data_IF_884198762894
#
_entry.id   IF_884198762894
#
_cell.length_a   1.000
_cell.length_b   1.000
_cell.length_c   1.000
_cell.angle_alpha   90.00
_cell.angle_beta   90.00
_cell.angle_gamma   90.00
#
_symmetry.space_group_name_H-M   'P 1'
#
loop_
_entity.id
_entity.type
_entity.pdbx_description
1 polymer ?
#
# COMPACT_ATOMS: atom_id res chain seq x y z
N UNK A 1 -62.06 19.03 -15.87
CA UNK A 1 -60.25 18.85 -17.41
C UNK A 1 -59.25 19.34 -16.48
N UNK A 2 -58.42 18.83 -17.64
CA UNK A 2 -57.96 18.68 -18.89
C UNK A 2 -56.50 18.24 -19.08
N UNK A 3 -56.22 17.06 -19.64
CA UNK A 3 -55.23 17.05 -20.16
C UNK A 3 -54.71 17.73 -21.41
N UNK A 4 -53.57 18.09 -21.65
CA UNK A 4 -52.84 17.15 -22.78
C UNK A 4 -51.36 17.73 -23.30
N UNK A 5 -50.53 16.88 -23.65
CA UNK A 5 -48.85 17.30 -24.24
C UNK A 5 -49.11 17.05 -25.51
N UNK A 6 -49.05 17.61 -26.89
CA UNK A 6 -47.54 16.91 -27.47
C UNK A 6 -46.76 17.83 -28.09
N UNK A 7 -45.88 16.92 -29.05
CA UNK A 7 -45.32 16.72 -30.12
C UNK A 7 -43.94 17.94 -30.59
N UNK A 8 -43.02 17.15 -31.53
CA UNK A 8 -42.05 18.00 -31.98
C UNK A 8 -42.54 17.97 -33.41
N UNK A 9 -41.42 18.92 -34.19
CA UNK A 9 -41.21 18.36 -35.92
C UNK A 9 -39.97 19.94 -36.14
N UNK A 10 -39.03 19.29 -36.62
CA UNK A 10 -38.57 18.37 -37.59
C UNK A 10 -37.12 18.97 -38.35
N UNK A 11 -36.77 17.98 -39.18
CA UNK A 11 -35.21 18.12 -39.85
C UNK A 11 -35.40 18.86 -40.90
N UNK A 12 -34.40 18.53 -42.17
CA UNK A 12 -33.19 18.19 -41.80
C UNK A 12 -31.90 18.85 -42.50
N UNK A 13 -31.23 17.88 -43.15
CA UNK A 13 -29.87 18.42 -44.26
C UNK A 13 -30.21 18.11 -45.74
N UNK A 14 -28.95 18.12 -46.60
CA UNK A 14 -27.69 18.77 -46.86
C UNK A 14 -27.38 19.93 -47.74
N UNK A 15 -26.31 19.88 -48.24
CA UNK A 15 -25.44 19.44 -49.86
C UNK A 15 -24.09 20.55 -50.16
N UNK A 16 -23.64 19.83 -51.00
CA UNK A 16 -21.92 20.37 -51.90
C UNK A 16 -22.63 19.89 -53.18
N UNK A 17 -22.13 20.71 -54.29
CA UNK A 17 -20.38 20.88 -54.27
C UNK A 17 -20.21 22.14 -55.07
N UNK A 18 -18.68 22.28 -55.68
CA UNK A 18 -18.16 22.74 -56.80
C UNK A 18 -16.64 23.11 -57.03
N UNK A 19 -16.02 22.96 -58.22
CA UNK A 19 -14.79 22.31 -58.77
C UNK A 19 -14.46 22.15 -60.24
N UNK A 20 -13.92 23.00 -61.42
CA UNK A 20 -12.66 22.59 -61.79
C UNK A 20 -12.20 24.45 -61.84
N UNK A 21 -10.79 24.53 -62.84
CA UNK A 21 -9.99 23.42 -63.55
C UNK A 21 -8.19 24.22 -63.02
N UNK A 22 -7.32 23.85 -63.68
CA UNK A 22 -6.80 23.54 -65.11
C UNK A 22 -5.16 22.90 -64.45
N UNK A 23 -4.10 21.35 -65.11
CA UNK A 23 -3.88 21.44 -66.35
C UNK A 23 -2.16 21.69 -66.80
N UNK A 24 -1.35 20.84 -67.73
CA UNK A 24 -1.16 19.65 -67.10
C UNK A 24 0.68 19.63 -67.84
N UNK A 25 1.63 19.33 -67.28
CA UNK A 25 2.80 18.49 -68.00
C UNK A 25 3.39 17.18 -67.55
N UNK A 26 3.94 16.15 -68.36
CA UNK A 26 4.52 15.17 -68.25
C UNK A 26 5.85 14.77 -69.13
N UNK A 27 7.14 14.60 -68.74
CA UNK A 27 6.96 13.54 -68.72
C UNK A 27 8.11 12.34 -68.08
N UNK A 28 8.56 11.32 -67.88
CA UNK A 28 9.14 10.22 -67.08
C UNK A 28 10.29 9.82 -67.43
N UNK A 29 11.41 8.23 -67.16
CA UNK A 29 11.03 8.00 -65.81
C UNK A 29 12.40 7.29 -65.09
N UNK A 30 12.12 6.62 -64.15
CA UNK A 30 12.99 5.34 -63.85
C UNK A 30 13.75 6.08 -62.87
N UNK A 31 14.07 5.87 -61.60
CA UNK A 31 15.08 5.82 -60.19
C UNK A 31 14.72 4.30 -59.43
N UNK A 32 15.37 3.53 -59.01
CA UNK A 32 15.27 2.37 -58.62
C UNK A 32 14.70 1.86 -57.30
N UNK A 33 13.69 1.24 -56.96
CA UNK A 33 12.92 -0.02 -56.16
C UNK A 33 14.50 0.57 -54.87
N UNK A 34 13.68 1.00 -53.73
CA UNK A 34 14.59 0.51 -52.40
C UNK A 34 13.02 0.26 -51.83
N UNK A 35 12.30 -0.91 -51.19
CA UNK A 35 10.94 -1.41 -50.25
C UNK A 35 11.65 -0.99 -49.09
N UNK A 36 10.98 0.16 -48.22
CA UNK A 36 11.44 0.19 -46.58
C UNK A 36 10.89 -1.22 -46.22
N UNK A 37 11.48 -2.06 -46.24
CA UNK A 37 10.88 -3.45 -45.66
C UNK A 37 10.55 -3.46 -44.14
N UNK A 38 9.45 -3.13 -43.69
CA UNK A 38 8.95 -3.58 -42.14
C UNK A 38 9.96 -4.95 -41.57
N UNK A 39 10.45 -4.84 -40.39
CA UNK A 39 11.48 -5.74 -40.37
C UNK A 39 12.55 -5.57 -40.01
N UNK A 40 13.42 -6.10 -38.79
CA UNK A 40 12.91 -6.79 -37.79
C UNK A 40 13.27 -6.14 -35.78
N UNK A 41 12.07 -5.70 -35.42
CA UNK A 41 12.17 -5.76 -34.16
C UNK A 41 12.99 -6.54 -32.76
N UNK A 42 12.68 -7.85 -33.55
CA UNK A 42 13.01 -8.79 -32.95
C UNK A 42 15.02 -9.01 -32.70
N UNK A 43 15.26 -8.30 -33.50
CA UNK A 43 17.06 -8.39 -33.71
C UNK A 43 17.01 -7.35 -32.77
N UNK A 44 16.70 -5.95 -32.25
CA UNK A 44 16.95 -5.11 -31.08
C UNK A 44 16.91 -6.13 -29.74
N UNK A 45 15.32 -6.87 -29.69
CA UNK A 45 15.24 -7.53 -28.69
C UNK A 45 16.09 -9.06 -28.01
N UNK A 46 16.30 -9.78 -29.36
CA UNK A 46 17.28 -10.43 -29.14
C UNK A 46 18.60 -10.16 -28.66
N UNK A 47 19.39 -9.15 -28.94
CA UNK A 47 20.68 -8.21 -28.58
C UNK A 47 20.38 -7.60 -27.19
N UNK A 48 19.24 -7.36 -26.86
CA UNK A 48 18.69 -6.63 -25.43
C UNK A 48 19.03 -7.83 -24.48
N UNK A 49 18.46 -9.05 -24.76
CA UNK A 49 18.38 -9.98 -23.91
C UNK A 49 19.25 -11.03 -24.05
N UNK A 50 20.88 -11.18 -25.28
CA UNK A 50 21.82 -11.32 -25.51
C UNK A 50 22.65 -10.63 -23.93
N UNK A 51 22.56 -9.11 -24.75
CA UNK A 51 23.38 -8.69 -23.66
C UNK A 51 23.04 -8.80 -21.92
N UNK A 52 21.97 -9.04 -21.41
CA UNK A 52 21.51 -9.37 -20.54
C UNK A 52 21.85 -10.59 -19.77
N UNK A 53 21.85 -11.72 -20.51
CA UNK A 53 22.31 -12.81 -20.41
C UNK A 53 24.01 -13.50 -20.24
N UNK A 54 24.73 -11.94 -20.58
CA UNK A 54 26.30 -12.11 -20.85
C UNK A 54 26.87 -11.04 -20.13
N UNK A 55 26.18 -10.38 -19.08
CA UNK A 55 26.73 -10.05 -17.99
C UNK A 55 27.45 -10.60 -17.43
N UNK A 56 28.71 -10.37 -17.30
CA UNK A 56 29.37 -11.21 -15.87
C UNK A 56 28.76 -11.07 -14.95
N UNK A 57 29.34 -11.39 -13.75
CA UNK A 57 28.32 -11.18 -12.14
C UNK A 57 29.17 -9.89 -11.45
N UNK A 58 29.03 -8.75 -11.51
CA UNK A 58 29.56 -7.97 -11.26
C UNK A 58 29.87 -8.08 -10.09
N UNK A 59 30.58 -7.72 -8.93
CA UNK A 59 30.06 -7.57 -7.60
C UNK A 59 29.28 -6.46 -7.22
N UNK A 60 29.40 -5.09 -8.03
CA UNK A 60 29.19 -3.67 -7.85
C UNK A 60 27.16 -3.95 -7.39
N UNK A 61 26.75 -4.69 -8.15
CA UNK A 61 25.34 -4.70 -7.85
C UNK A 61 24.85 -4.72 -6.40
N UNK A 62 25.97 -5.76 -5.02
CA UNK A 62 25.14 -5.98 -3.67
C UNK A 62 24.96 -4.68 -2.60
N UNK A 63 26.29 -3.78 -4.06
CA UNK A 63 26.57 -2.57 -2.42
C UNK A 63 24.44 -2.09 -2.78
N UNK A 64 23.81 -2.05 -3.66
CA UNK A 64 22.56 -1.52 -3.75
C UNK A 64 21.28 -1.60 -3.12
N UNK A 65 22.02 -3.08 -2.59
CA UNK A 65 20.56 -3.51 -2.10
C UNK A 65 20.89 -3.40 -0.79
N UNK A 66 21.61 -3.96 -0.13
CA UNK A 66 21.49 -3.27 1.41
C UNK A 66 21.52 -1.75 1.85
N UNK A 67 21.78 -0.69 0.84
CA UNK A 67 21.70 0.40 0.77
C UNK A 67 19.89 0.88 0.92
N UNK A 68 19.40 0.28 -0.45
CA UNK A 68 17.64 -0.16 -0.37
C UNK A 68 16.95 -0.13 1.21
N UNK A 69 17.41 -1.42 1.26
CA UNK A 69 16.82 -1.97 2.62
C UNK A 69 16.87 -1.19 3.89
N UNK A 70 18.30 -0.76 4.02
CA UNK A 70 18.22 0.28 5.18
C UNK A 70 17.30 1.30 5.32
N UNK A 71 17.31 1.79 4.04
CA UNK A 71 16.27 3.38 3.92
C UNK A 71 15.33 2.88 4.17
N UNK A 72 14.52 1.62 3.30
CA UNK A 72 13.11 1.14 3.12
C UNK A 72 13.04 1.04 4.89
N UNK A 73 13.85 0.46 5.98
CA UNK A 73 13.40 -0.09 7.35
C UNK A 73 13.18 1.43 7.87
N UNK A 74 13.75 2.12 7.81
CA UNK A 74 13.78 3.81 8.27
C UNK A 74 12.87 4.19 7.86
N UNK A 75 12.02 4.32 6.89
CA UNK A 75 10.77 4.84 6.52
C UNK A 75 9.47 4.05 6.70
N UNK A 76 9.82 2.94 7.09
CA UNK A 76 8.83 1.92 7.76
C UNK A 76 8.54 2.38 9.57
N UNK A 77 9.72 2.16 9.95
CA UNK A 77 9.53 3.15 11.74
C UNK A 77 8.97 4.20 11.83
N UNK A 78 9.89 5.24 10.80
CA UNK A 78 9.18 6.47 11.00
C UNK A 78 7.96 6.65 10.69
N UNK A 79 6.87 5.87 9.43
CA UNK A 79 5.94 5.94 9.33
C UNK A 79 4.99 5.23 10.27
N UNK A 80 5.54 4.10 11.18
CA UNK A 80 4.80 3.66 12.35
C UNK A 80 4.59 4.26 13.60
N UNK A 81 6.02 5.18 13.69
CA UNK A 81 6.25 6.31 14.81
C UNK A 81 5.19 7.58 14.39
N UNK A 82 4.75 7.91 13.25
CA UNK A 82 3.95 9.01 12.55
C UNK A 82 2.19 8.33 13.27
N UNK A 83 2.10 7.29 12.62
CA UNK A 83 0.68 6.17 12.74
C UNK A 83 0.48 6.50 14.55
N UNK A 84 2.02 5.58 15.53
CA UNK A 84 1.53 5.72 16.30
C UNK A 84 0.89 7.35 17.39
N UNK A 85 0.98 8.10 17.11
CA UNK A 85 0.82 9.40 17.43
C UNK A 85 -0.18 10.05 16.53
N UNK A 86 -0.32 10.08 15.33
CA UNK A 86 -2.17 10.29 15.11
C UNK A 86 -2.91 9.32 15.59
N UNK A 87 -2.20 7.97 15.85
CA UNK A 87 -3.98 6.96 16.48
C UNK A 87 -3.73 7.90 18.31
N UNK A 88 -2.87 8.20 18.82
CA UNK A 88 -3.26 9.08 20.21
C UNK A 88 -4.34 9.84 20.22
N UNK A 89 -4.10 11.14 19.26
CA UNK A 89 -5.27 12.05 18.52
C UNK A 89 -6.73 11.15 18.57
N UNK A 90 -6.20 10.43 17.26
CA UNK A 90 -8.06 9.79 16.64
C UNK A 90 -8.77 9.09 18.16
N UNK A 91 -7.92 8.17 18.41
CA UNK A 91 -8.75 7.15 19.76
C UNK A 91 -9.11 8.15 20.64
N UNK A 92 -8.63 9.49 21.07
CA UNK A 92 -9.20 10.18 22.24
C UNK A 92 -10.58 11.16 21.27
N UNK A 93 -10.69 11.21 20.29
CA UNK A 93 -11.33 11.92 19.31
C UNK A 93 -12.86 10.68 19.25
N UNK A 94 -12.14 9.41 19.23
CA UNK A 94 -13.40 8.36 18.94
C UNK A 94 -14.21 7.69 19.80
N UNK A 95 -13.12 7.86 21.05
CA UNK A 95 -13.84 6.90 22.20
C UNK A 95 -15.22 8.15 22.71
N UNK A 96 -14.45 9.79 22.56
CA UNK A 96 -15.34 11.00 22.99
C UNK A 96 -16.43 10.81 21.83
N UNK A 97 -16.69 10.15 21.25
CA UNK A 97 -17.73 10.41 20.46
C UNK A 97 -18.38 9.03 20.65
N UNK A 98 -17.90 7.89 20.94
CA UNK A 98 -18.69 6.88 21.90
C UNK A 98 -19.76 7.20 23.11
N UNK A 99 -18.77 7.96 23.81
CA UNK A 99 -19.65 9.04 25.08
C UNK A 99 -19.61 7.32 26.16
N UNK A 100 -20.15 7.88 27.65
CA UNK A 100 -19.80 6.95 28.44
C UNK A 100 -20.51 5.53 28.22
N UNK A 101 -19.91 4.36 28.53
CA UNK A 101 -18.38 4.33 29.47
C UNK A 101 -16.95 4.61 28.76
N UNK A 102 -17.05 4.61 27.44
CA UNK A 102 -15.90 4.49 26.37
C UNK A 102 -14.86 5.07 26.27
N UNK A 103 -15.30 6.47 26.81
CA UNK A 103 -14.17 8.08 27.29
C UNK A 103 -13.88 8.02 28.75
N UNK A 104 -14.30 7.02 29.67
CA UNK A 104 -14.12 6.93 30.86
C UNK A 104 -12.12 6.40 31.45
N UNK A 105 -11.23 7.02 32.54
CA UNK A 105 -10.20 6.71 31.86
C UNK A 105 -10.03 5.20 32.99
N UNK A 106 -10.80 5.16 33.48
CA UNK A 106 -10.85 3.64 34.26
C UNK A 106 -11.51 2.47 33.56
N UNK A 107 -12.44 2.96 32.58
CA UNK A 107 -13.04 2.04 31.95
C UNK A 107 -12.46 0.69 31.22
N UNK A 108 -12.14 -0.15 31.99
CA UNK A 108 -11.27 -1.63 31.25
C UNK A 108 -12.58 -3.14 31.37
N UNK A 109 -13.16 -2.67 30.31
CA UNK A 109 -14.48 -3.97 29.75
C UNK A 109 -13.75 -5.24 29.93
N UNK A 110 -14.71 -6.62 30.33
CA UNK A 110 -14.16 -7.38 29.64
C UNK A 110 -13.58 -7.90 28.14
N UNK A 111 -12.55 -8.40 27.55
CA UNK A 111 -12.54 -8.68 26.27
C UNK A 111 -13.26 -9.96 25.51
N UNK A 112 -14.21 -9.29 24.53
CA UNK A 112 -14.89 -10.62 24.41
C UNK A 112 -14.60 -11.45 23.30
N UNK A 113 -14.74 -12.66 23.02
CA UNK A 113 -14.08 -13.79 22.28
C UNK A 113 -14.40 -12.92 20.79
N UNK A 114 -15.16 -12.49 20.06
CA UNK A 114 -15.37 -11.82 19.16
C UNK A 114 -14.34 -10.62 18.60
N UNK A 115 -13.83 -9.75 19.60
CA UNK A 115 -12.36 -9.27 19.83
C UNK A 115 -11.01 -10.36 19.50
N UNK A 116 -11.33 -11.15 19.64
CA UNK A 116 -9.94 -12.39 19.54
C UNK A 116 -9.55 -12.04 17.70
N UNK A 117 -11.26 -12.10 16.94
CA UNK A 117 -10.68 -11.86 15.46
C UNK A 117 -10.09 -11.25 15.11
N UNK A 118 -9.96 -10.00 16.17
CA UNK A 118 -8.38 -8.49 16.07
C UNK A 118 -7.56 -9.24 16.41
N UNK A 119 -6.27 -9.16 15.23
CA UNK A 119 -5.09 -9.91 16.01
C UNK A 119 -4.67 -9.47 17.05
N UNK A 120 -4.33 -10.29 17.89
CA UNK A 120 -3.75 -9.59 19.45
C UNK A 120 -2.20 -9.46 19.06
N UNK A 121 -1.63 -8.40 19.70
CA UNK A 121 -0.53 -7.74 20.01
C UNK A 121 0.15 -8.70 21.53
N UNK A 122 -0.68 -8.95 22.17
CA UNK A 122 -0.44 -9.47 23.96
C UNK A 122 -0.06 -10.81 23.89
N UNK A 123 0.68 -11.18 23.03
CA UNK A 123 1.46 -12.59 23.21
C UNK A 123 2.60 -12.28 23.74
N UNK A 124 3.20 -13.49 24.57
CA UNK A 124 4.23 -13.01 25.60
C UNK A 124 5.56 -12.42 24.86
N UNK A 125 6.23 -11.29 25.95
CA UNK A 125 7.41 -11.16 25.22
C UNK A 125 8.64 -11.12 24.91
N UNK A 126 8.89 -12.34 25.15
CA UNK A 126 10.58 -13.02 25.23
C UNK A 126 10.08 -14.45 24.31
N UNK A 127 8.69 -14.75 23.80
CA UNK A 127 8.40 -15.42 22.98
C UNK A 127 8.24 -14.62 21.83
N UNK A 128 8.29 -13.75 21.77
CA UNK A 128 8.17 -12.97 20.44
C UNK A 128 9.32 -12.35 19.76
N UNK A 129 10.19 -11.93 21.24
CA UNK A 129 11.74 -11.72 20.92
C UNK A 129 12.45 -12.69 20.63
N UNK A 130 12.03 -14.08 20.64
CA UNK A 130 12.90 -15.45 20.17
C UNK A 130 12.38 -15.44 18.69
N UNK A 131 11.32 -15.30 18.68
CA UNK A 131 10.83 -15.39 16.86
C UNK A 131 12.47 -14.58 16.00
N UNK A 132 12.27 -15.40 15.11
CA UNK A 132 13.04 -14.54 13.62
C UNK A 132 12.71 -13.24 13.31
N UNK A 133 13.48 -12.56 12.17
CA UNK A 133 13.11 -11.44 11.67
C UNK A 133 11.85 -11.50 11.19
N UNK A 134 11.75 -12.35 10.04
CA UNK A 134 11.17 -12.66 9.17
C UNK A 134 9.87 -13.03 9.99
N UNK A 135 9.63 -13.72 10.76
CA UNK A 135 8.48 -13.96 11.17
C UNK A 135 7.75 -12.69 12.16
N UNK A 136 8.72 -12.17 12.72
CA UNK A 136 8.10 -10.36 13.35
C UNK A 136 7.50 -9.73 12.13
N UNK A 137 8.19 -9.64 10.93
CA UNK A 137 7.59 -8.93 9.96
C UNK A 137 6.38 -9.65 9.20
N UNK A 138 6.63 -10.74 9.01
CA UNK A 138 5.29 -11.63 8.44
C UNK A 138 4.50 -11.32 9.51
N UNK A 139 4.42 -10.96 10.88
CA UNK A 139 2.76 -11.19 12.05
C UNK A 139 2.46 -10.07 11.78
N UNK A 140 3.34 -8.89 11.87
CA UNK A 140 2.97 -7.46 11.63
C UNK A 140 2.54 -7.26 10.64
N UNK A 141 3.04 -7.89 8.96
CA UNK A 141 2.00 -7.48 8.14
C UNK A 141 0.78 -8.20 7.85
N UNK A 142 0.27 -9.45 8.31
CA UNK A 142 -0.65 -10.10 8.72
C UNK A 142 -2.18 -9.10 9.41
N UNK A 143 -1.12 -8.58 10.54
CA UNK A 143 -2.02 -7.64 11.78
C UNK A 143 -2.76 -6.69 11.32
N UNK A 144 -1.90 -5.31 10.19
CA UNK A 144 -1.58 -4.43 10.37
C UNK A 144 -2.92 -4.87 8.71
N UNK A 145 -3.18 -5.63 7.81
CA UNK A 145 -3.49 -5.96 6.72
C UNK A 145 -5.22 -5.99 7.63
N UNK A 146 -5.25 -6.74 8.27
CA UNK A 146 -6.54 -7.23 8.69
C UNK A 146 -7.03 -5.96 10.06
N UNK A 147 -6.31 -5.14 10.89
CA UNK A 147 -6.54 -4.22 11.06
C UNK A 147 -7.42 -3.19 10.45
N UNK A 148 -6.61 -2.91 9.36
CA UNK A 148 -7.14 -1.75 8.10
C UNK A 148 -8.50 -2.04 7.63
N UNK A 149 -9.06 -3.82 7.44
CA UNK A 149 -10.17 -4.20 7.37
C UNK A 149 -10.85 -3.77 8.39
N UNK A 150 -10.89 -4.10 9.23
CA UNK A 150 -11.49 -3.59 10.50
C UNK A 150 -12.10 -1.89 10.68
N UNK A 151 -10.60 -1.55 10.87
CA UNK A 151 -10.70 0.28 10.70
C UNK A 151 -11.76 0.92 9.75
N UNK A 152 -11.62 0.49 8.17
CA UNK A 152 -12.58 0.91 7.02
C UNK A 152 -14.10 0.38 7.41
N UNK A 153 -14.02 -0.41 8.19
CA UNK A 153 -15.64 -0.87 8.81
C UNK A 153 -16.24 0.37 9.80
N UNK A 154 -15.33 1.17 10.54
CA UNK A 154 -15.75 1.90 11.26
C UNK A 154 -15.99 3.18 10.22
N UNK A 155 -15.47 3.71 9.15
CA UNK A 155 -15.89 4.67 8.09
C UNK A 155 -16.93 5.42 8.06
N UNK A 156 -17.93 4.17 7.90
CA UNK A 156 -19.44 4.75 7.55
C UNK A 156 -20.06 5.15 8.56
N UNK A 157 -19.91 4.08 9.84
CA UNK A 157 -20.94 4.51 10.87
C UNK A 157 -20.27 6.11 11.75
N UNK A 158 -19.04 6.92 11.41
CA UNK A 158 -18.48 7.42 12.04
C UNK A 158 -19.37 8.72 12.03
N UNK A 159 -19.61 9.54 13.22
CA UNK A 159 -20.91 10.58 12.73
C UNK A 159 -20.53 12.10 12.16
N UNK A 160 -19.20 12.57 13.22
CA UNK A 160 -18.56 13.72 12.28
C UNK A 160 -17.84 13.81 11.07
N UNK A 161 -17.94 14.74 10.16
CA UNK A 161 -17.24 14.54 9.16
C UNK A 161 -15.69 14.57 9.11
N UNK A 162 -15.41 15.60 10.56
CA UNK A 162 -14.20 15.74 10.65
C UNK A 162 -13.81 13.86 11.12
N UNK A 163 -14.19 13.57 12.49
CA UNK A 163 -14.10 12.20 12.51
C UNK A 163 -13.85 11.18 11.27
N UNK A 164 -14.67 10.93 10.49
CA UNK A 164 -14.63 10.10 9.02
C UNK A 164 -13.30 10.67 8.21
N UNK A 165 -12.78 11.88 8.44
CA UNK A 165 -11.85 12.82 7.54
C UNK A 165 -10.83 12.17 7.93
N UNK A 166 -10.21 12.44 9.85
CA UNK A 166 -9.26 11.60 10.63
C UNK A 166 -9.55 10.12 10.11
N UNK A 167 -10.12 9.06 10.08
CA UNK A 167 -10.67 8.09 9.74
C UNK A 167 -9.65 7.34 8.85
N UNK A 168 -9.93 8.37 7.61
CA UNK A 168 -9.87 7.64 5.81
C UNK A 168 -8.81 8.32 6.01
N UNK A 169 -7.77 9.16 6.60
CA UNK A 169 -6.68 9.73 6.40
C UNK A 169 -5.46 8.33 7.10
N UNK A 170 -6.09 8.20 8.16
CA UNK A 170 -5.51 7.19 9.06
C UNK A 170 -5.49 5.72 8.48
N UNK A 171 -6.19 5.37 7.80
CA UNK A 171 -6.40 4.19 7.10
C UNK A 171 -5.75 4.18 6.14
N UNK A 172 -4.92 5.55 5.34
CA UNK A 172 -4.08 5.20 4.00
C UNK A 172 -3.20 5.17 4.95
N UNK A 173 -3.13 6.14 5.39
CA UNK A 173 -1.40 6.40 5.68
C UNK A 173 -0.85 4.75 6.46
N UNK A 174 -1.88 3.45 7.48
CA UNK A 174 -1.99 2.20 7.80
C UNK A 174 -1.95 1.44 6.38
N UNK A 175 -2.10 1.75 5.41
CA UNK A 175 -1.97 0.66 4.15
C UNK A 175 -0.97 1.42 3.49
N UNK A 176 -0.08 2.37 3.62
CA UNK A 176 1.03 2.81 3.51
C UNK A 176 2.32 1.81 4.32
N UNK A 177 1.86 1.60 5.42
CA UNK A 177 2.34 0.78 6.54
C UNK A 177 2.76 -0.34 6.05
N UNK A 178 1.34 -0.69 5.89
CA UNK A 178 1.27 -2.96 5.14
C UNK A 178 2.13 -2.83 3.66
N UNK A 179 2.09 -1.85 3.15
CA UNK A 179 3.04 -1.75 1.73
C UNK A 179 4.65 -1.56 2.23
N UNK A 180 4.62 -0.78 2.87
CA UNK A 180 6.30 -0.39 3.48
C UNK A 180 6.65 -2.03 4.07
N UNK A 181 6.18 -2.32 5.03
CA UNK A 181 6.61 -3.56 5.45
C UNK A 181 6.69 -4.63 4.93
N UNK A 182 6.03 -4.83 3.52
CA UNK A 182 5.80 -5.98 2.33
C UNK A 182 7.23 -5.48 1.70
N UNK A 183 7.68 -4.19 1.37
CA UNK A 183 9.03 -3.57 0.58
C UNK A 183 10.32 -4.21 1.90
N UNK A 184 9.89 -4.02 2.96
CA UNK A 184 11.07 -4.47 3.71
C UNK A 184 11.00 -5.82 3.72
N UNK A 185 10.12 -6.78 3.27
CA UNK A 185 10.49 -7.57 3.59
C UNK A 185 11.02 -8.31 2.42
N UNK A 186 10.46 -7.75 0.90
CA UNK A 186 10.78 -8.06 0.09
C UNK A 186 12.68 -7.64 -0.06
N UNK A 187 13.50 -6.25 0.65
CA UNK A 187 14.63 -5.81 0.41
C UNK A 187 15.19 -6.83 1.09
N UNK A 188 14.68 -7.78 2.03
CA UNK A 188 15.14 -8.79 2.87
C UNK A 188 15.26 -10.54 2.68
N UNK A 189 14.82 -10.42 0.95
CA UNK A 189 14.51 -11.57 0.81
C UNK A 189 13.28 -12.65 1.27
N UNK A 190 12.22 -12.07 1.94
CA UNK A 190 11.72 -12.77 2.53
C UNK A 190 10.35 -12.87 1.65
N UNK A 191 9.45 -14.34 1.80
CA UNK A 191 8.47 -14.23 0.79
C UNK A 191 7.36 -13.45 2.03
N UNK A 192 6.77 -12.55 1.28
CA UNK A 192 5.03 -12.32 1.47
C UNK A 192 4.49 -13.44 2.08
N UNK A 193 3.95 -13.07 2.85
CA UNK A 193 2.95 -14.25 3.41
C UNK A 193 1.67 -14.49 2.68
N UNK A 194 1.50 -15.81 2.33
CA UNK A 194 0.45 -16.54 1.21
C UNK A 194 -0.88 -16.22 2.36
N UNK A 195 -2.54 -15.81 1.71
CA UNK A 195 -3.32 -15.25 2.82
C UNK A 195 -2.64 -13.77 2.78
N UNK A 196 -2.61 -12.82 1.98
CA UNK A 196 -2.95 -11.35 1.40
C UNK A 196 -4.48 -11.20 2.02
N UNK A 197 -5.20 -9.85 2.44
CA UNK A 197 -5.82 -9.40 2.83
C UNK A 197 -7.33 -10.64 2.72
N UNK A 198 -7.64 -11.01 3.42
CA UNK A 198 -8.92 -11.77 3.63
C UNK A 198 -9.85 -10.93 4.70
N UNK A 199 -11.08 -11.01 3.90
CA UNK A 199 -12.11 -10.36 4.12
C UNK A 199 -12.53 -10.67 5.72
N UNK A 200 -12.15 -9.84 6.92
CA UNK A 200 -13.27 -10.64 7.80
C UNK A 200 -14.35 -11.41 8.10
N UNK A 201 -14.27 -12.80 8.49
CA UNK A 201 -14.84 -14.10 8.08
C UNK A 201 -15.74 -13.77 8.51
N UNK A 202 -17.48 -13.53 7.48
CA UNK A 202 -18.45 -12.69 7.52
C UNK A 202 -19.10 -12.39 8.62
N UNK A 203 -18.76 -10.92 9.40
CA UNK A 203 -18.93 -10.54 10.24
C UNK A 203 -20.85 -11.27 10.98
N UNK A 204 -21.16 -11.84 11.88
CA UNK A 204 -22.75 -11.48 12.07
C UNK A 204 -23.32 -10.59 12.59
N UNK A 205 -23.79 -9.85 12.25
CA UNK A 205 -24.35 -8.17 12.50
C UNK A 205 -24.04 -8.47 14.35
N UNK A 206 -23.69 -7.80 15.01
CA UNK A 206 -23.70 -7.11 16.29
C UNK A 206 -25.09 -7.10 16.65
N UNK A 207 -25.66 -7.96 17.75
CA UNK A 207 -27.17 -7.87 17.97
C UNK A 207 -27.24 -6.66 18.61
N UNK A 208 -26.33 -5.59 18.84
CA UNK A 208 -26.72 -4.73 19.89
C UNK A 208 -24.74 -3.44 19.71
N UNK A 209 -25.78 -2.38 19.88
CA UNK A 209 -24.63 -1.23 19.21
C UNK A 209 -23.80 -1.41 20.01
N UNK A 210 -24.03 -1.30 21.70
CA UNK A 210 -23.07 -1.55 23.03
C UNK A 210 -21.74 -2.60 22.72
N UNK A 211 -22.30 -3.68 22.16
CA UNK A 211 -21.13 -5.02 21.52
C UNK A 211 -20.31 -4.11 20.75
N UNK A 212 -21.00 -3.86 19.78
CA UNK A 212 -20.34 -3.13 18.41
C UNK A 212 -19.16 -2.18 18.73
N UNK A 213 -19.63 -0.98 19.86
CA UNK A 213 -18.39 0.17 20.75
C UNK A 213 -17.69 -0.42 21.35
N UNK A 214 -17.91 -1.60 21.79
CA UNK A 214 -16.87 -2.67 22.74
C UNK A 214 -15.86 -3.13 21.70
N UNK A 215 -16.05 -3.84 20.34
CA UNK A 215 -15.07 -4.31 19.68
C UNK A 215 -14.24 -2.86 18.82
N UNK A 216 -15.19 -1.87 19.20
CA UNK A 216 -14.28 -0.60 18.13
C UNK A 216 -13.16 0.00 19.22
N UNK A 217 -13.49 -0.15 20.67
CA UNK A 217 -13.03 0.17 21.52
C UNK A 217 -11.80 -0.91 21.60
N UNK A 218 -11.82 -2.24 21.37
CA UNK A 218 -10.64 -3.00 21.65
C UNK A 218 -9.57 -3.08 20.33
N UNK A 219 -10.05 -2.26 19.39
CA UNK A 219 -9.74 -2.67 17.53
C UNK A 219 -8.51 -1.32 18.20
N UNK A 220 -8.64 0.06 18.61
CA UNK A 220 -7.87 0.82 18.92
C UNK A 220 -6.93 0.56 19.80
N UNK A 221 -7.07 -0.37 21.09
CA UNK A 221 -6.05 -0.83 21.73
C UNK A 221 -5.39 -1.47 21.44
N UNK A 222 -6.07 -2.41 20.39
CA UNK A 222 -4.95 -3.49 20.37
C UNK A 222 -4.18 -3.17 19.00
N UNK A 223 -4.62 -2.21 18.08
CA UNK A 223 -3.91 -1.32 17.24
C UNK A 223 -2.56 -0.39 17.69
N UNK A 224 -3.38 0.32 18.94
CA UNK A 224 -1.95 0.95 19.65
C UNK A 224 -0.82 -0.14 20.02
N UNK A 225 -1.57 -1.13 20.45
CA UNK A 225 -0.37 -2.09 21.04
C UNK A 225 0.43 -2.97 20.22
N UNK A 226 0.05 -2.93 18.73
CA UNK A 226 0.94 -3.14 17.79
C UNK A 226 1.71 -2.13 17.11
N UNK A 227 1.47 -1.40 17.11
CA UNK A 227 2.42 -0.01 16.68
C UNK A 227 3.53 0.23 17.85
N UNK A 228 3.42 0.17 18.67
CA UNK A 228 4.40 0.22 19.84
C UNK A 228 5.42 -0.99 19.87
N UNK A 229 5.09 -2.17 19.26
CA UNK A 229 5.58 -2.79 19.10
C UNK A 229 6.44 -3.04 17.83
N UNK A 230 5.96 -2.79 17.11
CA UNK A 230 6.74 -3.14 15.56
C UNK A 230 7.91 -1.59 14.99
N UNK A 231 7.36 -0.88 16.43
CA UNK A 231 8.26 0.13 16.41
C UNK A 231 9.56 0.21 17.18
N UNK A 232 9.24 -1.21 18.36
CA UNK A 232 10.73 -1.76 18.63
C UNK A 232 10.93 -2.69 17.88
N UNK A 233 10.69 -3.62 16.89
CA UNK A 233 10.93 -4.27 16.43
C UNK A 233 11.83 -3.84 14.74
N UNK A 234 11.07 -2.62 14.47
CA UNK A 234 11.86 -1.89 13.20
C UNK A 234 13.77 -1.26 14.12
N UNK A 235 12.98 -0.61 15.21
CA UNK A 235 14.50 -0.26 15.86
C UNK A 235 15.71 -1.32 16.03
N UNK A 236 15.25 -2.50 16.45
CA UNK A 236 15.83 -4.01 15.93
C UNK A 236 16.31 -4.14 15.28
N UNK A 237 15.93 -4.20 13.80
CA UNK A 237 16.01 -4.45 12.23
C UNK A 237 16.81 -3.66 12.42
N UNK A 238 16.69 -1.87 12.42
CA UNK A 238 18.09 -1.32 11.85
C UNK A 238 19.10 -1.41 12.39
N UNK A 239 19.06 -1.74 14.06
CA UNK A 239 20.72 -1.81 14.21
C UNK A 239 21.26 -3.60 13.61
N UNK A 240 20.48 -4.37 12.91
CA UNK A 240 20.99 -5.15 12.32
C UNK A 240 21.54 -4.83 10.67
N UNK A 241 20.88 -4.09 10.05
CA UNK A 241 21.22 -3.89 8.79
C UNK A 241 22.49 -2.73 9.29
N UNK A 242 24.13 -3.26 8.22
CA UNK A 242 24.75 -2.08 8.69
C UNK A 242 24.63 -0.71 7.62
N UNK A 243 25.08 0.23 8.95
CA UNK A 243 24.71 1.91 8.53
C UNK A 243 25.51 1.93 6.65
N UNK A 244 24.70 2.83 5.90
CA UNK A 244 25.39 3.17 4.38
C UNK A 244 26.91 3.63 4.25
N UNK A 245 27.63 2.95 4.81
CA UNK A 245 28.98 3.48 5.05
C UNK A 245 29.42 2.64 4.31
N UNK A 246 29.50 3.35 2.95
CA UNK A 246 30.16 1.93 1.88
C UNK A 246 31.87 2.71 2.06
N UNK A 247 32.89 1.40 2.32
CA UNK A 247 33.91 2.11 2.46
C UNK A 247 34.62 1.69 1.42
N UNK A 248 34.92 3.34 0.72
CA UNK A 248 35.98 3.20 -0.64
C UNK A 248 37.24 2.80 0.11
N UNK A 249 37.59 1.71 0.48
CA UNK A 249 38.82 1.08 0.56
C UNK A 249 39.44 1.11 -0.93
N UNK A 250 40.02 2.17 -1.85
CA UNK A 250 41.12 2.06 -2.67
C UNK A 250 41.99 0.87 -2.46
N UNK A 251 41.96 -0.18 -2.79
CA UNK A 251 43.41 -1.24 -3.37
C UNK A 251 43.97 -0.29 -4.48
N UNK A 252 44.47 0.58 -4.33
CA UNK A 252 45.53 0.77 -5.30
C UNK A 252 46.85 -0.14 -4.89
N UNK A 253 46.72 -0.71 -5.88
CA UNK A 253 47.39 -1.56 -5.99
C UNK A 253 48.71 -1.29 -7.58
N UNK A 254 49.40 -0.68 -7.13
CA UNK A 254 50.38 -0.04 -8.34
C UNK A 254 50.59 -1.03 -9.35
N UNK A 255 50.98 -0.49 -10.41
CA UNK A 255 52.00 -1.10 -11.60
C UNK A 255 53.38 -0.42 -11.41
#
# INVERSE_FOLDING_TARGET
>A
MGAVVPVRCAGPLPASPGNPDHAPTAPAPRLSRMELRAGDSWGIFTFLCAALCNLPALPALNCTEELGAGQSIQKTYDLTRYLEHQLRTLAGTYLNYLGPPFNEPDFNPPRLARAERVPSATVDLDLWRGLTDNARLAANYRAYSRLLCYLRALEGPAGTAELRHRLGHFCSSLQGLVLSIAGVMSSLGYPLPVGGPSAPPGTPVPSNDFLKKMEDFWLLKELQTWLWRSAKDFNRLKKKVPPAVVTLRLEARGF
#
